data_IF_471097162192
#
_entry.id   IF_471097162192
#
_cell.length_a   1.000
_cell.length_b   1.000
_cell.length_c   1.000
_cell.angle_alpha   90.00
_cell.angle_beta   90.00
_cell.angle_gamma   90.00
#
_symmetry.space_group_name_H-M   'P 1'
#
loop_
_entity.id
_entity.type
_entity.pdbx_description
1 polymer ?
#
# COMPACT_ATOMS: atom_id res chain seq x y z
N UNK A 1 -6.43 10.47 -12.20
CA UNK A 1 -7.42 9.41 -11.48
C UNK A 1 -9.17 9.86 -11.11
N UNK A 2 -9.96 9.59 -11.97
CA UNK A 2 -10.80 9.29 -12.16
C UNK A 2 -11.64 9.17 -10.69
N UNK A 3 -13.05 9.67 -10.34
CA UNK A 3 -13.75 9.92 -8.97
C UNK A 3 -13.80 8.48 -8.71
N UNK A 4 -13.83 6.93 -9.60
CA UNK A 4 -13.44 5.58 -8.97
C UNK A 4 -12.26 5.14 -8.33
N UNK A 5 -11.00 6.00 -8.24
CA UNK A 5 -10.31 5.51 -7.38
C UNK A 5 -10.13 6.47 -6.33
N UNK A 6 -10.61 7.09 -5.69
CA UNK A 6 -11.30 7.51 -4.36
C UNK A 6 -11.91 6.40 -3.96
N UNK A 7 -13.06 6.60 -5.25
CA UNK A 7 -14.04 5.76 -4.00
C UNK A 7 -13.72 3.80 -4.07
N UNK A 8 -12.67 3.77 -4.88
CA UNK A 8 -11.68 2.87 -4.62
C UNK A 8 -10.94 2.26 -3.47
N UNK A 9 -10.13 3.41 -3.06
CA UNK A 9 -9.29 3.42 -2.13
C UNK A 9 -10.11 3.54 -0.72
N UNK A 10 -11.09 4.00 -0.61
CA UNK A 10 -12.12 3.88 0.69
C UNK A 10 -12.90 2.80 0.87
N UNK A 11 -13.18 1.95 -0.19
CA UNK A 11 -13.69 0.99 -0.32
C UNK A 11 -12.56 -0.53 -0.05
N UNK A 12 -11.68 -0.20 -0.61
CA UNK A 12 -10.31 -1.21 -0.21
C UNK A 12 -10.16 -0.96 1.67
N UNK A 13 -10.13 0.26 1.62
CA UNK A 13 -9.67 0.28 3.35
C UNK A 13 -10.74 0.43 4.52
N UNK A 14 -12.04 0.17 4.18
CA UNK A 14 -13.30 0.09 4.58
C UNK A 14 -13.22 -1.55 4.72
N UNK A 15 -13.03 -2.54 3.87
CA UNK A 15 -12.58 -3.79 3.83
C UNK A 15 -11.68 -3.99 4.66
N UNK A 16 -10.92 -3.50 4.45
CA UNK A 16 -9.34 -3.75 5.40
C UNK A 16 -9.71 -3.40 7.32
N UNK A 17 -10.46 -2.25 7.35
CA UNK A 17 -10.63 -1.94 8.81
C UNK A 17 -11.78 -2.71 9.32
N UNK A 18 -12.87 -3.04 8.66
CA UNK A 18 -13.63 -4.44 9.01
C UNK A 18 -14.09 -5.35 8.48
N UNK A 19 -13.24 -6.39 9.03
CA UNK A 19 -13.48 -8.10 7.90
C UNK A 19 -14.65 -8.57 7.89
N UNK A 20 -15.58 -8.45 8.02
CA UNK A 20 -16.82 -8.69 8.64
C UNK A 20 -18.32 -8.63 7.84
N UNK A 21 -18.38 -9.25 7.17
CA UNK A 21 -20.27 -8.70 6.89
C UNK A 21 -20.33 -9.86 5.37
N UNK A 22 -20.33 -11.24 4.86
CA UNK A 22 -20.77 -11.37 3.72
C UNK A 22 -20.25 -13.08 3.97
N UNK A 23 -21.18 -13.38 4.68
CA UNK A 23 -21.11 -15.08 4.27
C UNK A 23 -22.80 -15.44 3.75
N UNK A 24 -22.49 -16.57 2.66
CA UNK A 24 -22.10 -17.85 3.12
C UNK A 24 -22.68 -19.11 1.84
N UNK A 25 -22.50 -19.73 2.06
CA UNK A 25 -22.58 -20.74 0.91
C UNK A 25 -24.26 -21.24 1.43
N UNK A 26 -25.11 -22.31 0.63
CA UNK A 26 -26.71 -22.13 0.81
C UNK A 26 -26.32 -23.51 1.24
N UNK A 27 -27.25 -24.23 2.08
CA UNK A 27 -27.24 -25.40 1.91
C UNK A 27 -29.00 -25.33 2.75
N UNK A 28 -29.76 -26.08 2.69
CA UNK A 28 -31.39 -25.99 2.70
C UNK A 28 -31.94 -27.70 3.91
N UNK A 29 -32.51 -26.70 4.93
CA UNK A 29 -33.15 -27.63 5.80
C UNK A 29 -33.49 -27.01 6.91
N UNK A 30 -35.06 -26.89 7.72
CA UNK A 30 -36.23 -26.86 7.27
C UNK A 30 -36.95 -26.68 8.48
N UNK A 31 -38.00 -26.24 8.15
CA UNK A 31 -39.52 -25.48 9.32
C UNK A 31 -39.61 -24.33 9.48
N UNK A 32 -40.64 -23.56 9.54
CA UNK A 32 -41.92 -22.43 10.10
C UNK A 32 -42.33 -22.93 11.35
N UNK A 33 -43.19 -21.85 11.97
CA UNK A 33 -43.20 -20.46 11.82
C UNK A 33 -43.89 -19.57 13.55
N UNK A 34 -43.35 -18.10 13.11
CA UNK A 34 -44.64 -16.94 14.19
C UNK A 34 -44.20 -15.79 13.59
N UNK A 35 -45.51 -15.32 13.37
CA UNK A 35 -45.76 -13.88 12.93
C UNK A 35 -45.38 -12.61 14.17
N UNK A 36 -45.32 -11.50 13.30
CA UNK A 36 -45.99 -10.82 13.82
C UNK A 36 -45.42 -9.58 12.44
N UNK A 37 -46.79 -8.74 11.82
CA UNK A 37 -46.84 -7.83 10.75
C UNK A 37 -46.66 -6.20 11.11
N UNK A 38 -45.99 -5.57 9.89
CA UNK A 38 -45.87 -4.26 10.02
C UNK A 38 -47.15 -4.26 9.48
N UNK A 39 -47.39 -2.66 9.67
CA UNK A 39 -48.60 -1.95 8.80
C UNK A 39 -47.95 -0.97 7.87
N UNK A 40 -48.83 -1.02 6.36
CA UNK A 40 -48.50 0.56 5.54
C UNK A 40 -49.65 0.55 4.96
N UNK A 41 -49.78 1.68 4.42
CA UNK A 41 -50.83 2.74 4.63
C UNK A 41 -52.16 2.80 3.91
N UNK A 42 -53.06 3.72 4.33
CA UNK A 42 -54.33 4.23 3.64
C UNK A 42 -54.19 5.52 2.80
N UNK A 43 -54.65 4.92 1.57
CA UNK A 43 -54.35 5.70 0.77
C UNK A 43 -56.20 6.47 0.30
N UNK A 44 -56.19 7.76 0.09
CA UNK A 44 -57.57 8.60 -0.36
C UNK A 44 -57.10 9.24 -0.70
N UNK A 45 -57.58 8.96 -2.36
CA UNK A 45 -58.91 9.56 -3.43
C UNK A 45 -58.61 10.58 -3.77
N UNK A 46 -58.68 11.21 -5.51
CA UNK A 46 -59.07 12.84 -5.76
C UNK A 46 -60.15 12.51 -6.01
N UNK A 47 -61.07 13.87 -5.91
CA UNK A 47 -61.78 14.38 -6.80
C UNK A 47 -61.28 15.88 -6.82
N UNK A 48 -61.63 16.72 -7.97
CA UNK A 48 -62.12 18.08 -8.45
C UNK A 48 -61.60 19.55 -8.92
N UNK A 49 -62.19 20.24 -9.68
CA UNK A 49 -61.58 21.11 -10.17
C UNK A 49 -62.26 22.16 -10.23
N UNK A 50 -61.70 23.92 -10.13
CA UNK A 50 -61.97 24.99 -10.44
C UNK A 50 -61.62 25.70 -9.58
N UNK A 51 -60.69 27.12 -10.00
CA UNK A 51 -60.50 28.02 -10.98
C UNK A 51 -61.27 29.45 -9.44
N UNK A 52 -59.75 30.56 -10.15
CA UNK A 52 -60.10 32.05 -10.03
C UNK A 52 -59.41 32.53 -8.39
N UNK A 53 -59.00 33.30 -8.61
CA UNK A 53 -58.25 34.72 -8.12
C UNK A 53 -57.34 34.75 -7.34
N UNK A 54 -56.31 35.48 -7.35
CA UNK A 54 -54.86 35.45 -7.27
C UNK A 54 -54.92 36.30 -5.96
N UNK A 55 -53.83 36.43 -5.06
CA UNK A 55 -53.63 37.39 -4.04
C UNK A 55 -51.50 37.60 -3.98
N UNK A 56 -51.61 38.29 -4.41
CA UNK A 56 -49.33 38.28 -4.57
C UNK A 56 -49.41 38.69 -3.04
N UNK A 57 -48.11 37.62 -3.48
CA UNK A 57 -47.41 37.64 -2.34
C UNK A 57 -45.71 38.22 -2.15
N UNK A 58 -45.37 39.52 -1.58
CA UNK A 58 -43.96 40.15 -2.03
C UNK A 58 -43.13 39.62 -1.97
N UNK A 59 -42.31 40.02 -3.00
CA UNK A 59 -41.01 39.32 -3.20
C UNK A 59 -39.97 39.80 -1.57
N UNK A 60 -39.54 38.52 -1.08
CA UNK A 60 -38.53 38.60 -0.09
C UNK A 60 -37.17 39.09 -0.39
N UNK A 61 -36.89 40.53 -0.40
CA UNK A 61 -35.53 41.34 -0.54
C UNK A 61 -34.06 40.41 -0.60
N UNK A 62 -33.51 40.70 -1.31
CA UNK A 62 -31.89 40.43 -1.31
C UNK A 62 -30.96 40.60 -0.08
N UNK A 63 -31.54 40.67 1.27
CA UNK A 63 -30.67 41.27 2.31
C UNK A 63 -30.26 40.00 3.12
N UNK A 64 -30.48 38.84 2.34
CA UNK A 64 -29.63 37.77 3.42
C UNK A 64 -28.63 37.01 3.17
N UNK A 65 -27.82 37.44 2.35
CA UNK A 65 -26.92 36.74 1.32
C UNK A 65 -25.65 37.65 2.01
N UNK A 66 -25.58 38.96 2.06
CA UNK A 66 -24.44 39.35 2.81
C UNK A 66 -24.25 39.35 4.34
N UNK A 67 -24.50 38.61 4.96
CA UNK A 67 -24.40 38.56 6.56
C UNK A 67 -23.99 37.06 6.22
N UNK A 68 -24.33 36.10 6.10
CA UNK A 68 -23.85 34.90 5.79
C UNK A 68 -22.24 35.16 5.37
N UNK A 69 -22.00 35.72 4.30
CA UNK A 69 -20.61 35.69 3.56
C UNK A 69 -19.41 36.30 4.63
N UNK A 70 -19.93 37.68 5.77
CA UNK A 70 -19.25 37.86 6.14
C UNK A 70 -19.16 36.92 7.91
N UNK A 71 -20.20 36.16 8.27
CA UNK A 71 -19.80 35.35 9.24
C UNK A 71 -18.94 33.69 8.32
N UNK A 72 -19.09 34.05 7.56
CA UNK A 72 -18.38 32.76 7.12
C UNK A 72 -16.25 33.11 6.78
N UNK A 73 -16.74 34.40 6.22
CA UNK A 73 -15.22 35.14 6.38
C UNK A 73 -14.65 35.30 7.77
N UNK A 74 -15.29 35.42 8.79
CA UNK A 74 -14.84 35.05 10.14
C UNK A 74 -14.21 33.56 10.77
N UNK A 75 -15.26 33.13 10.66
CA UNK A 75 -14.97 31.42 9.98
C UNK A 75 -13.68 30.97 9.93
N UNK A 76 -13.27 31.40 9.22
CA UNK A 76 -12.26 31.03 7.91
C UNK A 76 -11.04 31.70 8.99
N UNK A 77 -11.22 33.29 8.79
CA UNK A 77 -10.43 33.60 10.10
C UNK A 77 -9.83 32.67 11.24
N UNK A 78 -11.10 32.61 11.72
CA UNK A 78 -10.59 31.79 13.09
C UNK A 78 -9.83 30.24 12.92
N UNK A 79 -10.62 29.71 11.80
CA UNK A 79 -10.31 28.49 11.52
C UNK A 79 -8.51 28.47 11.05
N UNK A 80 -8.31 29.46 10.26
CA UNK A 80 -6.49 29.89 10.57
C UNK A 80 -6.10 30.11 11.13
N UNK A 81 -6.33 31.27 12.29
CA UNK A 81 -5.79 31.26 13.14
C UNK A 81 -5.65 30.20 14.17
N UNK A 82 -6.42 29.06 14.43
CA UNK A 82 -6.49 27.84 15.30
C UNK A 82 -5.28 27.10 14.07
N UNK A 83 -5.32 27.21 12.91
CA UNK A 83 -4.39 25.72 12.51
C UNK A 83 -2.99 26.40 12.55
N UNK A 84 -2.87 28.02 12.64
CA UNK A 84 -1.53 28.91 13.02
C UNK A 84 -0.89 28.03 14.33
N UNK A 85 -1.97 28.29 15.53
CA UNK A 85 -1.51 27.78 16.75
C UNK A 85 -1.05 26.25 16.38
N UNK A 86 -1.90 25.22 16.27
CA UNK A 86 -1.66 23.82 15.93
C UNK A 86 -0.05 23.91 15.23
N UNK A 87 0.40 24.41 14.59
CA UNK A 87 1.63 24.42 13.85
C UNK A 87 2.31 24.91 14.42
N UNK A 88 2.15 25.56 15.36
CA UNK A 88 3.29 26.11 16.36
C UNK A 88 3.52 25.06 17.33
N UNK A 89 2.03 24.38 17.99
CA UNK A 89 2.42 23.39 18.91
C UNK A 89 3.13 21.81 18.24
N UNK A 90 3.08 21.81 17.07
CA UNK A 90 3.58 20.52 16.08
C UNK A 90 4.83 21.19 15.98
N UNK A 91 5.46 22.13 15.79
CA UNK A 91 7.09 22.40 15.90
C UNK A 91 7.41 22.61 16.94
N UNK A 92 6.62 22.76 18.39
CA UNK A 92 7.08 22.25 19.81
C UNK A 92 7.33 21.12 20.34
N UNK A 93 6.64 19.89 19.00
CA UNK A 93 6.31 18.44 19.66
C UNK A 93 5.20 17.91 20.14
N UNK A 94 4.22 18.90 20.60
CA UNK A 94 3.18 18.43 21.06
C UNK A 94 2.27 18.49 19.91
N UNK A 95 2.09 17.26 19.67
CA UNK A 95 1.37 16.57 18.83
C UNK A 95 -0.15 16.39 19.06
N UNK A 96 -0.49 16.12 20.44
CA UNK A 96 -1.31 16.08 21.24
C UNK A 96 -2.25 17.46 20.84
N UNK A 97 -1.92 18.11 21.46
CA UNK A 97 -2.22 20.06 21.37
C UNK A 97 -2.56 20.02 20.26
N UNK A 98 -1.61 19.56 18.89
CA UNK A 98 -1.76 20.48 17.72
C UNK A 98 -2.74 19.52 16.92
N UNK A 99 -2.79 18.35 17.35
CA UNK A 99 -4.27 17.65 16.77
C UNK A 99 -5.90 18.28 17.06
N UNK A 100 -5.62 18.78 18.71
CA UNK A 100 -6.83 19.12 18.85
C UNK A 100 -7.32 20.05 18.55
N UNK A 101 -6.17 21.33 18.42
CA UNK A 101 -6.48 22.49 17.70
C UNK A 101 -6.56 22.74 15.78
N UNK A 102 -6.20 21.66 15.29
CA UNK A 102 -6.47 21.02 13.96
C UNK A 102 -8.21 20.83 14.07
N UNK A 103 -8.47 19.95 15.05
CA UNK A 103 -9.85 19.33 14.92
C UNK A 103 -10.86 20.52 15.35
N UNK A 104 -10.71 21.63 16.29
CA UNK A 104 -11.07 22.85 16.30
C UNK A 104 -11.68 23.38 14.94
N UNK A 105 -10.19 23.48 14.13
CA UNK A 105 -9.79 24.55 13.04
C UNK A 105 -10.69 24.12 12.00
N UNK A 106 -10.90 22.36 11.95
CA UNK A 106 -11.83 22.20 10.95
C UNK A 106 -13.35 22.10 11.14
N UNK A 107 -13.59 22.25 12.50
CA UNK A 107 -14.88 22.31 12.92
C UNK A 107 -15.40 23.82 12.31
N UNK A 108 -14.65 24.86 12.20
CA UNK A 108 -14.86 26.25 11.68
C UNK A 108 -14.50 26.04 10.14
N UNK A 109 -13.84 25.39 9.76
CA UNK A 109 -13.27 25.57 8.16
C UNK A 109 -13.51 24.16 7.45
N UNK A 110 -14.26 23.07 7.53
CA UNK A 110 -14.43 21.76 6.71
C UNK A 110 -13.83 21.89 5.49
N UNK A 111 -13.87 23.18 4.68
CA UNK A 111 -13.98 22.75 3.37
C UNK A 111 -12.80 23.23 2.78
N UNK A 112 -11.19 23.19 4.25
CA UNK A 112 -9.90 23.54 3.80
C UNK A 112 -9.18 22.49 3.86
N UNK A 113 -8.80 21.36 2.90
CA UNK A 113 -7.79 20.43 2.33
C UNK A 113 -6.45 20.42 3.38
N UNK A 114 -5.80 21.80 3.66
CA UNK A 114 -4.79 22.40 3.80
C UNK A 114 -4.66 21.13 6.11
N UNK A 115 -5.81 21.89 6.64
CA UNK A 115 -6.13 21.36 7.55
C UNK A 115 -5.99 20.32 8.14
N UNK A 116 -6.76 18.88 7.30
CA UNK A 116 -6.72 17.81 7.38
C UNK A 116 -5.53 17.30 6.99
N UNK A 117 -4.92 18.17 6.35
CA UNK A 117 -3.07 17.41 6.27
C UNK A 117 -2.44 17.97 7.02
N UNK A 118 -2.44 18.87 7.79
CA UNK A 118 -1.68 18.95 8.98
C UNK A 118 -2.09 18.03 10.25
N UNK A 119 -3.20 17.75 10.36
CA UNK A 119 -3.87 16.87 11.31
C UNK A 119 -3.38 15.59 11.38
N UNK A 120 -3.57 15.33 9.76
CA UNK A 120 -2.85 14.18 9.61
C UNK A 120 -1.20 13.91 10.00
N UNK A 121 -0.79 14.80 9.34
CA UNK A 121 0.96 14.75 9.79
C UNK A 121 1.01 14.90 11.03
N UNK A 122 0.26 15.44 12.50
CA UNK A 122 0.35 15.20 14.01
C UNK A 122 -0.29 13.70 13.95
N UNK A 123 -1.29 12.95 13.50
CA UNK A 123 -1.68 11.81 14.06
C UNK A 123 -0.46 10.54 13.30
N UNK A 124 0.02 10.99 12.49
CA UNK A 124 1.25 10.02 12.04
C UNK A 124 2.49 9.94 13.18
N UNK A 125 2.67 11.36 13.64
CA UNK A 125 3.43 11.42 14.79
C UNK A 125 3.20 10.76 16.01
N UNK A 126 1.47 10.72 16.16
CA UNK A 126 1.32 10.45 17.44
C UNK A 126 0.97 8.32 17.50
N UNK A 127 1.19 8.58 15.73
CA UNK A 127 0.92 6.58 15.89
C UNK A 127 -0.38 6.31 15.60
N UNK A 128 -1.18 7.41 15.46
CA UNK A 128 -2.65 6.97 14.88
C UNK A 128 -2.85 7.11 13.19
N UNK A 129 -2.59 5.88 12.57
CA UNK A 129 -1.99 5.97 11.07
C UNK A 129 -3.57 5.65 10.47
N UNK A 130 -4.25 5.07 11.39
CA UNK A 130 -5.82 4.99 11.15
C UNK A 130 -6.24 6.44 10.45
N UNK A 131 -6.71 7.10 11.76
CA UNK A 131 -6.88 8.37 11.79
C UNK A 131 -6.22 9.43 10.83
N UNK A 132 -4.99 9.04 10.35
CA UNK A 132 -4.23 9.75 9.57
C UNK A 132 -4.87 9.48 7.95
N UNK A 133 -4.98 8.47 7.85
CA UNK A 133 -5.87 7.79 6.45
C UNK A 133 -6.65 8.94 5.92
N UNK A 134 -7.76 8.60 7.05
CA UNK A 134 -9.31 9.07 7.01
C UNK A 134 -8.76 10.72 6.28
N UNK A 135 -7.95 11.12 7.33
CA UNK A 135 -7.57 12.88 7.19
C UNK A 135 -7.44 12.96 5.77
N UNK A 136 -6.40 11.95 5.20
CA UNK A 136 -5.49 12.56 3.44
C UNK A 136 -6.28 12.51 2.92
N UNK A 137 -7.83 11.11 2.86
CA UNK A 137 -8.09 10.34 1.78
C UNK A 137 -9.48 11.91 1.61
N UNK A 138 -10.00 12.73 3.33
CA UNK A 138 -10.70 13.92 2.90
C UNK A 138 -10.29 14.93 2.44
N UNK A 139 -8.34 15.03 2.27
CA UNK A 139 -7.85 16.09 2.13
C UNK A 139 -7.96 15.89 0.58
N UNK A 140 -7.67 14.43 -0.41
CA UNK A 140 -7.92 14.42 -1.33
C UNK A 140 -9.15 14.49 -2.39
N UNK A 141 -9.99 13.92 -1.33
CA UNK A 141 -11.46 14.54 -2.29
C UNK A 141 -11.66 16.07 -2.24
N UNK A 142 -10.94 17.08 -0.76
CA UNK A 142 -11.47 18.55 -1.49
C UNK A 142 -10.19 19.23 -2.08
N UNK A 143 -9.26 18.84 -2.27
CA UNK A 143 -8.21 19.33 -3.27
C UNK A 143 -7.44 17.75 -3.71
N UNK A 144 -7.94 17.48 -4.81
CA UNK A 144 -7.05 15.98 -5.67
C UNK A 144 -5.63 16.56 -6.13
N UNK A 145 -5.35 17.25 -6.43
CA UNK A 145 -3.33 17.54 -6.39
C UNK A 145 -2.84 18.05 -5.01
N UNK A 146 -3.29 17.25 -4.10
CA UNK A 146 -2.16 17.73 -3.11
C UNK A 146 -1.35 16.23 -2.71
N UNK A 147 -0.06 16.99 -2.81
CA UNK A 147 1.15 16.12 -3.11
C UNK A 147 1.41 15.51 -1.86
N UNK A 148 0.89 16.47 -0.62
CA UNK A 148 1.09 16.22 0.92
C UNK A 148 0.27 15.03 1.82
N UNK A 149 -0.74 15.32 1.11
CA UNK A 149 -1.68 14.08 1.38
C UNK A 149 -1.59 12.56 0.84
N UNK A 150 -0.79 12.93 -0.41
CA UNK A 150 -0.60 11.66 -0.86
C UNK A 150 0.45 10.54 0.02
N UNK A 151 1.56 11.63 0.11
CA UNK A 151 2.90 11.18 0.71
C UNK A 151 2.53 10.96 2.36
N UNK A 152 1.38 11.68 3.47
CA UNK A 152 1.04 11.12 4.17
C UNK A 152 0.06 9.91 4.16
N UNK A 153 -0.74 9.48 3.58
CA UNK A 153 -1.54 8.58 2.80
C UNK A 153 -0.46 7.78 3.14
N UNK A 154 0.77 7.13 1.72
CA UNK A 154 1.51 6.19 1.50
C UNK A 154 2.60 5.93 2.96
N UNK A 155 2.92 6.98 3.80
CA UNK A 155 3.61 6.69 4.75
C UNK A 155 2.38 5.64 5.76
N UNK A 156 1.27 6.32 6.10
CA UNK A 156 0.52 5.62 7.20
C UNK A 156 -0.02 4.27 6.13
N UNK A 157 -0.40 3.78 5.04
CA UNK A 157 -0.12 2.45 4.66
C UNK A 157 0.83 1.85 4.92
N UNK A 158 2.38 2.27 4.66
CA UNK A 158 3.48 1.40 5.14
C UNK A 158 3.19 1.19 6.55
N UNK A 159 3.11 2.07 7.25
CA UNK A 159 3.28 1.88 8.63
C UNK A 159 1.90 0.57 9.50
N UNK A 160 1.08 0.42 8.38
CA UNK A 160 -0.41 -0.42 8.76
C UNK A 160 0.42 -1.85 8.03
N UNK A 161 1.03 -2.44 7.72
CA UNK A 161 1.58 -3.32 6.31
C UNK A 161 0.85 -3.34 5.52
N UNK A 162 0.70 -2.45 4.78
CA UNK A 162 -0.44 -2.50 2.98
C UNK A 162 0.87 -1.79 1.93
N UNK A 163 1.67 -2.41 1.59
CA UNK A 163 2.57 -1.94 0.83
C UNK A 163 1.87 -1.88 -0.43
N UNK A 164 1.09 -2.58 -0.99
CA UNK A 164 0.55 -2.80 -2.47
C UNK A 164 -0.16 -1.20 -2.62
N UNK A 165 -0.99 -0.45 -1.75
CA UNK A 165 -1.66 0.95 -1.52
C UNK A 165 -0.38 1.74 -0.88
N UNK A 166 -0.03 1.45 -0.31
CA UNK A 166 1.01 2.45 -0.29
C UNK A 166 1.99 3.40 -1.44
N UNK A 167 2.55 1.89 -2.17
CA UNK A 167 3.17 2.12 -3.06
C UNK A 167 2.35 2.83 -4.60
N UNK A 168 1.21 2.73 -4.72
CA UNK A 168 0.34 3.54 -5.69
C UNK A 168 -0.08 4.87 -5.12
N UNK A 169 -0.08 5.22 -3.61
CA UNK A 169 0.00 6.64 -3.59
C UNK A 169 0.71 7.10 -3.03
N UNK A 170 2.29 6.65 -3.08
CA UNK A 170 3.94 7.15 -3.24
C UNK A 170 3.76 7.64 -4.54
N UNK A 171 3.63 6.38 -5.64
CA UNK A 171 3.95 6.96 -7.22
C UNK A 171 2.87 8.44 -7.43
N UNK A 172 1.68 8.42 -6.89
CA UNK A 172 1.01 9.60 -7.52
C UNK A 172 1.27 10.73 -6.78
N UNK A 173 2.27 10.34 -5.72
CA UNK A 173 2.89 11.36 -4.64
C UNK A 173 3.78 12.07 -5.79
N UNK A 174 4.65 11.37 -6.30
CA UNK A 174 5.96 11.26 -6.84
C UNK A 174 5.18 11.92 -8.14
N UNK A 175 4.32 11.74 -9.03
CA UNK A 175 4.20 12.40 -10.05
C UNK A 175 3.49 13.28 -10.04
N UNK A 176 2.54 14.22 -9.11
CA UNK A 176 2.78 15.55 -8.63
C UNK A 176 3.91 16.57 -8.17
N UNK A 177 5.03 15.51 -7.26
CA UNK A 177 5.94 16.47 -7.17
C UNK A 177 6.67 16.84 -8.33
N UNK A 178 6.99 15.74 -9.43
CA UNK A 178 7.80 15.72 -10.59
C UNK A 178 7.16 16.93 -11.46
N UNK A 179 5.58 16.67 -11.67
CA UNK A 179 4.37 17.99 -12.73
C UNK A 179 4.91 19.05 -11.86
N UNK A 180 5.09 19.75 -10.48
CA UNK A 180 4.85 20.97 -10.33
C UNK A 180 5.56 21.92 -10.81
N UNK A 181 5.02 22.77 -10.60
CA UNK A 181 5.95 24.33 -11.38
C UNK A 181 7.11 24.52 -10.17
N UNK A 182 6.71 24.00 -8.73
CA UNK A 182 7.83 24.64 -7.99
C UNK A 182 8.51 23.77 -7.83
N UNK A 183 10.19 23.73 -7.64
CA UNK A 183 10.74 22.82 -7.47
C UNK A 183 10.88 22.49 -5.95
N UNK A 184 9.95 21.23 -5.70
CA UNK A 184 10.29 20.66 -4.05
C UNK A 184 11.62 20.21 -3.98
N UNK A 185 11.79 20.44 -2.37
CA UNK A 185 12.84 20.02 -1.51
C UNK A 185 12.47 18.09 -1.29
N UNK A 186 11.20 18.23 -1.63
CA UNK A 186 10.68 16.74 -1.41
C UNK A 186 10.96 15.18 -2.16
N UNK A 187 11.71 15.86 -3.75
CA UNK A 187 11.59 15.01 -4.55
C UNK A 187 12.18 13.53 -4.45
N UNK A 188 13.31 13.96 -3.33
CA UNK A 188 14.19 13.00 -3.01
C UNK A 188 13.38 12.03 -1.96
N UNK A 189 12.78 12.36 -1.36
CA UNK A 189 12.38 12.21 0.01
C UNK A 189 10.82 11.24 -0.62
N UNK A 190 10.60 11.66 -1.63
CA UNK A 190 9.49 10.83 -2.08
C UNK A 190 9.92 9.64 -3.19
N UNK A 191 10.84 10.04 -3.86
CA UNK A 191 11.39 8.68 -4.25
C UNK A 191 11.64 7.49 -3.66
N UNK A 192 12.73 8.15 -2.28
CA UNK A 192 13.11 7.23 -1.49
C UNK A 192 11.87 6.13 -0.77
N UNK A 193 10.84 7.08 -0.72
CA UNK A 193 9.56 6.50 -0.27
C UNK A 193 9.05 5.19 -1.29
N UNK A 194 9.50 5.56 -2.51
CA UNK A 194 8.66 4.75 -3.45
C UNK A 194 9.55 3.36 -3.68
N UNK A 195 10.72 3.76 -3.36
CA UNK A 195 11.60 2.36 -2.92
C UNK A 195 11.19 1.83 -1.70
N UNK A 196 11.15 2.28 -0.77
CA UNK A 196 10.62 1.80 0.59
C UNK A 196 9.30 0.72 0.02
N UNK A 197 8.57 1.47 -0.10
CA UNK A 197 7.19 1.01 -0.54
C UNK A 197 7.32 -0.55 -1.53
N UNK A 198 8.60 -0.09 -2.84
CA UNK A 198 8.37 -1.36 -3.38
C UNK A 198 9.37 -2.82 -2.44
N UNK A 199 10.09 -2.40 -1.54
CA UNK A 199 10.79 -3.22 -0.21
C UNK A 199 9.80 -3.83 0.35
N UNK A 200 9.04 -3.05 0.96
CA UNK A 200 8.11 -3.56 2.02
C UNK A 200 7.07 -4.48 1.07
N UNK A 201 6.97 -4.44 0.13
CA UNK A 201 5.90 -5.06 -1.09
C UNK A 201 6.63 -6.93 -1.15
N UNK A 202 8.29 -6.21 -1.54
CA UNK A 202 8.78 -7.46 -1.76
C UNK A 202 8.83 -8.49 -0.05
N UNK A 203 9.40 -8.12 0.36
CA UNK A 203 9.53 -8.44 1.87
C UNK A 203 8.19 -9.16 2.28
N UNK A 204 6.77 -8.52 2.17
CA UNK A 204 5.64 -8.85 2.35
C UNK A 204 5.62 -10.73 1.84
N UNK A 205 6.18 -10.68 0.20
CA UNK A 205 5.87 -11.58 -0.63
C UNK A 205 7.04 -13.13 0.05
N UNK A 206 8.12 -12.53 0.07
CA UNK A 206 9.44 -12.82 0.24
C UNK A 206 8.79 -13.77 1.65
N UNK A 207 8.28 -13.14 3.10
CA UNK A 207 7.87 -13.68 4.42
C UNK A 207 6.60 -14.64 3.77
N UNK A 208 5.80 -14.68 3.16
CA UNK A 208 4.74 -15.60 2.46
C UNK A 208 5.43 -16.81 1.91
N UNK A 209 6.28 -16.63 1.19
CA UNK A 209 7.16 -17.91 0.89
C UNK A 209 7.46 -18.54 1.63
N UNK A 210 8.42 -17.77 2.40
CA UNK A 210 9.06 -18.61 3.56
C UNK A 210 8.24 -19.32 4.60
N UNK A 211 7.38 -18.90 5.13
CA UNK A 211 5.99 -19.50 5.97
C UNK A 211 5.08 -20.93 5.23
N UNK A 212 5.25 -20.68 3.59
CA UNK A 212 4.83 -21.74 3.34
C UNK A 212 5.94 -22.76 2.61
N UNK A 213 7.19 -22.59 2.42
CA UNK A 213 8.13 -23.68 2.71
C UNK A 213 8.47 -23.82 3.72
N UNK A 214 9.02 -23.18 4.57
CA UNK A 214 8.99 -24.11 6.23
C UNK A 214 8.45 -25.48 6.33
N UNK A 215 7.38 -25.19 6.40
CA UNK A 215 6.20 -26.54 6.83
C UNK A 215 6.64 -27.22 5.65
N UNK A 216 6.37 -26.87 4.49
CA UNK A 216 6.23 -28.32 3.13
C UNK A 216 7.57 -29.09 3.31
N UNK A 217 8.79 -28.75 3.61
CA UNK A 217 9.71 -30.08 3.47
C UNK A 217 9.53 -30.78 4.96
N UNK A 218 9.17 -30.31 6.27
CA UNK A 218 8.44 -31.31 7.44
C UNK A 218 7.48 -32.40 6.65
N UNK A 219 6.43 -31.52 6.40
CA UNK A 219 5.17 -32.39 5.81
C UNK A 219 5.57 -33.53 4.60
N UNK A 220 6.55 -33.23 3.82
CA UNK A 220 7.29 -34.15 3.01
C UNK A 220 7.89 -34.90 3.62
N UNK A 221 8.91 -34.81 4.27
CA UNK A 221 9.35 -35.84 5.41
C UNK A 221 8.60 -36.56 6.24
N UNK A 222 7.81 -36.25 6.62
CA UNK A 222 6.81 -36.78 7.34
C UNK A 222 5.92 -37.79 6.43
N UNK A 223 5.65 -37.76 5.46
CA UNK A 223 4.68 -38.38 3.99
C UNK A 223 5.60 -39.12 3.75
N UNK A 224 7.19 -39.62 3.71
CA UNK A 224 8.44 -40.29 2.92
C UNK A 224 8.21 -41.09 4.28
N UNK A 225 8.58 -40.40 5.31
CA UNK A 225 9.06 -41.85 6.73
C UNK A 225 7.40 -42.48 6.82
N UNK A 226 5.70 -42.07 6.34
CA UNK A 226 5.13 -42.69 6.79
C UNK A 226 4.55 -43.70 5.75
N UNK A 227 5.13 -43.15 4.67
CA UNK A 227 5.03 -44.36 3.38
C UNK A 227 6.20 -45.61 3.65
N UNK A 228 7.29 -45.38 3.94
CA UNK A 228 8.15 -46.39 4.32
C UNK A 228 7.98 -46.86 6.21
N UNK A 229 6.94 -46.52 6.94
CA UNK A 229 6.18 -47.80 8.25
C UNK A 229 5.23 -48.23 7.71
N UNK A 230 4.36 -47.45 6.58
CA UNK A 230 3.70 -48.67 5.73
C UNK A 230 4.09 -49.72 5.37
N UNK A 231 5.41 -49.97 4.17
CA UNK A 231 5.75 -50.90 3.66
C UNK A 231 6.96 -51.46 5.21
N UNK A 232 7.13 -50.95 5.97
CA UNK A 232 7.43 -52.13 7.24
C UNK A 232 7.25 -53.22 7.75
N UNK A 233 5.66 -52.46 8.21
CA UNK A 233 4.19 -52.89 8.55
C UNK A 233 3.85 -54.30 7.49
N UNK A 234 3.84 -54.14 6.11
CA UNK A 234 3.58 -55.48 5.60
C UNK A 234 5.02 -55.92 4.98
N UNK A 235 6.27 -55.32 5.11
CA UNK A 235 7.69 -56.99 5.89
C UNK A 235 7.31 -57.43 7.00
N UNK A 236 6.96 -56.52 8.28
CA UNK A 236 7.07 -57.48 9.42
C UNK A 236 5.92 -58.86 8.97
N UNK A 237 4.53 -58.25 8.63
CA UNK A 237 3.12 -59.15 8.53
C UNK A 237 3.19 -59.88 7.88
N UNK A 238 4.32 -60.01 6.53
CA UNK A 238 4.49 -61.39 5.53
C UNK A 238 5.77 -62.72 6.51
N UNK A 239 6.94 -61.82 7.00
CA UNK A 239 8.11 -62.60 8.47
C UNK A 239 6.98 -63.39 8.89
N UNK A 240 5.73 -62.53 9.64
CA UNK A 240 5.24 -63.24 10.84
C UNK A 240 4.29 -64.54 9.94
N UNK A 241 3.65 -64.44 8.93
CA UNK A 241 3.33 -65.44 8.21
C UNK A 241 3.55 -66.49 7.56
N UNK A 242 5.00 -66.14 7.53
CA UNK A 242 6.01 -67.41 7.19
C UNK A 242 6.20 -67.42 5.75
N UNK A 243 5.61 -66.48 4.83
CA UNK A 243 5.59 -65.60 3.57
C UNK A 243 7.50 -65.26 3.37
N UNK A 244 7.75 -64.98 4.10
CA UNK A 244 9.12 -64.39 3.56
C UNK A 244 10.06 -64.74 4.64
N UNK A 245 11.72 -65.39 4.13
CA UNK A 245 12.39 -65.71 5.19
C UNK A 245 12.99 -64.77 6.00
N UNK A 246 13.81 -64.96 7.36
CA UNK A 246 14.01 -64.33 8.52
C UNK A 246 15.24 -63.34 7.70
N UNK A 247 16.05 -63.73 7.16
CA UNK A 247 17.18 -63.35 6.69
C UNK A 247 16.69 -62.35 4.86
N UNK A 248 15.53 -62.57 4.85
CA UNK A 248 14.76 -61.85 3.27
C UNK A 248 14.51 -60.87 3.89
N UNK A 249 13.82 -60.65 4.97
CA UNK A 249 13.15 -59.71 5.90
C UNK A 249 14.23 -58.66 6.12
N UNK A 250 15.20 -59.09 7.10
CA UNK A 250 16.18 -58.38 7.25
C UNK A 250 16.47 -57.58 6.42
N UNK A 251 17.10 -58.01 5.35
CA UNK A 251 17.25 -57.22 3.81
C UNK A 251 16.43 -56.45 3.24
N UNK A 252 15.11 -56.74 3.14
CA UNK A 252 14.15 -56.11 2.70
C UNK A 252 13.88 -54.36 3.38
N UNK A 253 14.17 -54.44 4.71
CA UNK A 253 13.93 -53.58 5.73
C UNK A 253 15.22 -52.93 6.01
N UNK A 254 16.56 -53.04 5.86
CA UNK A 254 17.53 -52.55 5.42
C UNK A 254 17.63 -51.87 4.40
N UNK A 255 17.40 -52.52 3.42
CA UNK A 255 17.20 -51.52 1.55
C UNK A 255 16.21 -50.59 1.95
N UNK A 256 14.70 -50.45 2.32
CA UNK A 256 13.86 -49.82 2.64
C UNK A 256 14.35 -48.82 2.98
N UNK A 257 15.30 -49.22 4.48
CA UNK A 257 15.78 -47.65 5.67
C UNK A 257 16.59 -47.00 4.42
N UNK A 258 17.42 -47.59 3.78
CA UNK A 258 18.51 -47.01 2.76
C UNK A 258 17.99 -45.83 1.45
N UNK A 259 16.93 -46.42 0.92
CA UNK A 259 16.18 -45.98 0.28
C UNK A 259 15.27 -44.89 0.30
N UNK A 260 15.12 -45.01 1.90
CA UNK A 260 14.12 -43.60 2.81
C UNK A 260 15.05 -42.80 2.76
N UNK A 261 15.96 -42.96 3.44
CA UNK A 261 17.28 -41.84 4.00
C UNK A 261 17.47 -41.21 2.35
N UNK A 262 18.19 -42.03 1.66
CA UNK A 262 18.19 -41.31 -0.10
C UNK A 262 16.99 -40.30 0.09
N UNK A 263 16.21 -40.86 -0.04
CA UNK A 263 14.68 -40.18 -0.64
C UNK A 263 14.20 -38.72 0.08
N UNK A 264 14.89 -38.72 1.79
CA UNK A 264 14.92 -37.41 2.56
C UNK A 264 16.01 -36.71 2.51
N UNK A 265 16.87 -37.24 1.62
CA UNK A 265 18.22 -36.80 1.65
C UNK A 265 18.33 -35.77 0.26
N UNK A 266 17.51 -36.59 -0.85
CA UNK A 266 17.68 -35.63 -1.82
C UNK A 266 16.37 -34.67 -2.03
N UNK A 267 15.57 -34.90 -0.91
CA UNK A 267 14.54 -33.82 -0.48
C UNK A 267 15.15 -32.86 -0.16
N UNK A 268 16.30 -32.81 1.10
CA UNK A 268 16.56 -31.80 1.84
C UNK A 268 18.07 -30.75 0.56
N UNK A 269 18.05 -31.81 -0.65
CA UNK A 269 18.96 -30.79 -1.33
C UNK A 269 18.61 -29.98 -1.96
N UNK A 270 17.08 -30.56 -2.55
CA UNK A 270 16.20 -29.77 -3.79
C UNK A 270 16.08 -28.38 -2.41
N UNK A 271 15.67 -28.38 -1.24
CA UNK A 271 14.89 -27.30 -0.53
C UNK A 271 16.47 -26.90 0.14
N UNK A 272 17.50 -27.10 -0.08
CA UNK A 272 18.99 -26.18 -0.09
C UNK A 272 19.09 -25.81 -1.18
N UNK A 273 18.74 -26.03 -2.23
CA UNK A 273 19.13 -25.55 -3.72
C UNK A 273 18.05 -24.14 -3.92
N UNK A 274 16.99 -24.41 -3.09
CA UNK A 274 15.98 -23.47 -3.52
C UNK A 274 15.91 -22.25 -1.96
N UNK A 275 17.28 -22.58 -1.47
CA UNK A 275 17.47 -21.49 0.06
C UNK A 275 18.56 -20.37 -0.42
N UNK A 276 17.23 -19.01 0.02
CA UNK A 276 17.72 -18.01 -0.64
C UNK A 276 19.45 -17.76 0.32
N UNK A 277 19.76 -18.24 1.28
CA UNK A 277 20.96 -17.84 1.91
C UNK A 277 22.40 -18.75 0.88
N UNK A 278 21.77 -20.12 -0.10
CA UNK A 278 22.66 -20.86 -0.78
C UNK A 278 22.65 -20.24 -2.00
N UNK A 279 21.64 -19.05 -2.44
CA UNK A 279 21.63 -18.50 -3.81
C UNK A 279 23.27 -17.85 -4.19
N UNK A 280 23.03 -17.67 -5.51
CA UNK A 280 24.74 -17.51 -5.67
C UNK A 280 24.30 -15.76 -5.09
N UNK A 281 25.23 -15.09 -5.29
CA UNK A 281 25.46 -13.37 -4.68
C UNK A 281 24.71 -12.68 -5.93
N UNK A 282 23.45 -12.18 -5.22
CA UNK A 282 22.78 -11.32 -5.86
C UNK A 282 23.33 -9.82 -6.09
N UNK A 283 23.61 -9.95 -7.58
CA UNK A 283 24.23 -8.73 -8.03
C UNK A 283 23.37 -7.60 -9.02
N UNK A 284 23.10 -6.63 -8.97
CA UNK A 284 22.64 -5.46 -9.59
C UNK A 284 23.39 -5.09 -10.37
N UNK A 285 22.75 -5.19 -12.12
CA UNK A 285 23.89 -4.70 -13.29
C UNK A 285 23.71 -2.95 -12.72
N UNK A 286 25.19 -2.65 -13.15
CA UNK A 286 25.66 -1.52 -12.77
C UNK A 286 25.21 -0.25 -13.57
N UNK A 287 24.34 -0.82 -14.92
CA UNK A 287 23.91 0.17 -15.48
C UNK A 287 22.35 0.72 -15.14
N UNK A 288 21.57 0.09 -14.36
CA UNK A 288 20.28 0.32 -13.42
C UNK A 288 21.19 1.10 -11.95
N UNK A 289 21.95 1.10 -12.03
CA UNK A 289 22.20 1.67 -10.72
C UNK A 289 22.62 3.48 -10.70
N UNK A 290 22.33 4.54 -9.92
CA UNK A 290 22.27 5.78 -10.00
C UNK A 290 23.38 6.22 -9.55
N UNK A 291 24.48 6.89 -10.09
CA UNK A 291 25.69 7.21 -10.01
C UNK A 291 26.02 7.94 -9.14
N UNK A 292 24.77 8.94 -8.69
CA UNK A 292 24.95 9.96 -7.21
C UNK A 292 24.62 8.99 -6.01
N UNK A 293 23.08 8.35 -5.86
CA UNK A 293 22.63 7.57 -4.82
C UNK A 293 23.16 6.32 -4.49
N UNK A 294 23.67 5.52 -5.44
CA UNK A 294 24.40 4.56 -5.68
C UNK A 294 22.98 3.50 -5.37
N UNK A 295 21.85 3.48 -5.78
CA UNK A 295 20.47 2.50 -5.61
C UNK A 295 20.02 2.93 -6.74
N UNK A 296 19.08 1.39 -6.81
CA UNK A 296 18.48 1.16 -8.32
C UNK A 296 17.93 2.43 -8.76
N UNK A 297 17.88 2.80 -10.31
CA UNK A 297 16.95 3.60 -11.12
C UNK A 297 15.56 3.59 -10.60
N UNK A 298 14.48 3.93 -10.20
CA UNK A 298 13.48 3.91 -10.79
C UNK A 298 12.41 5.10 -11.65
N UNK A 299 13.16 5.99 -12.08
CA UNK A 299 12.56 7.22 -12.85
C UNK A 299 13.96 8.12 -13.62
N UNK A 300 14.85 6.67 -14.44
CA UNK A 300 15.86 7.46 -14.49
C UNK A 300 15.62 8.22 -15.99
N UNK A 301 16.47 9.58 -15.71
CA UNK A 301 16.76 10.65 -16.95
C UNK A 301 18.07 10.65 -17.64
N UNK A 302 18.40 10.41 -18.87
CA UNK A 302 19.49 10.66 -19.45
C UNK A 302 19.77 12.28 -19.68
N UNK A 303 20.68 12.35 -19.69
CA UNK A 303 21.65 13.71 -19.76
C UNK A 303 22.04 13.92 -21.32
N UNK A 304 22.01 15.38 -21.70
CA UNK A 304 22.89 15.32 -23.53
C UNK A 304 23.96 14.65 -23.84
N UNK A 305 24.53 14.24 -22.69
CA UNK A 305 26.11 13.16 -23.05
C UNK A 305 25.84 11.92 -23.01
N UNK A 306 24.25 11.39 -22.88
CA UNK A 306 24.34 9.69 -22.94
C UNK A 306 23.96 9.21 -21.40
N UNK A 307 24.47 10.25 -20.19
CA UNK A 307 24.45 9.07 -18.91
C UNK A 307 23.32 9.23 -18.36
N UNK A 308 23.16 8.06 -18.05
CA UNK A 308 21.37 8.02 -16.72
C UNK A 308 22.02 8.15 -15.42
N UNK A 309 20.51 8.76 -15.25
CA UNK A 309 20.86 8.86 -13.69
C UNK A 309 19.32 9.06 -12.86
N UNK A 310 19.07 8.50 -11.70
CA UNK A 310 17.82 8.94 -11.25
C UNK A 310 17.24 10.46 -11.33
N UNK A 311 16.09 10.46 -11.86
CA UNK A 311 15.54 12.27 -11.69
C UNK A 311 15.85 13.39 -10.36
N UNK A 312 15.02 12.20 -9.16
CA UNK A 312 15.06 12.98 -8.19
C UNK A 312 16.40 13.42 -7.59
N UNK A 313 17.49 12.14 -7.52
CA UNK A 313 18.85 12.62 -7.10
C UNK A 313 20.01 13.92 -8.15
N UNK A 314 19.48 13.59 -9.23
CA UNK A 314 19.97 14.57 -10.56
C UNK A 314 19.47 16.03 -9.93
N UNK A 315 17.94 15.79 -10.26
CA UNK A 315 17.51 17.48 -10.18
C UNK A 315 17.90 17.64 -8.93
N UNK A 316 18.34 17.41 -7.99
CA UNK A 316 18.92 18.28 -6.40
C UNK A 316 20.43 18.07 -6.73
N UNK A 317 21.02 17.86 -7.35
CA UNK A 317 22.25 17.74 -7.55
C UNK A 317 22.45 18.93 -8.25
N UNK A 318 21.59 19.16 -9.60
CA UNK A 318 21.62 20.37 -10.50
C UNK A 318 21.55 21.60 -9.66
N UNK A 319 20.29 22.03 -8.70
CA UNK A 319 20.23 23.01 -7.04
C UNK A 319 21.38 23.72 -7.26
N UNK A 320 22.29 22.36 -6.60
CA UNK A 320 23.29 22.74 -6.26
C UNK A 320 25.24 23.08 -6.90
N UNK A 321 24.89 22.18 -8.23
CA UNK A 321 25.62 22.58 -9.10
C UNK A 321 25.22 22.43 -10.75
N UNK A 322 25.04 23.28 -11.25
CA UNK A 322 24.34 23.66 -12.56
C UNK A 322 25.16 22.55 -13.47
N UNK A 323 25.67 21.60 -13.35
CA UNK A 323 26.63 21.12 -14.30
C UNK A 323 26.51 18.88 -14.13
N UNK A 324 26.90 18.98 -14.92
CA UNK A 324 26.97 17.20 -15.02
C UNK A 324 28.02 16.50 -13.82
N UNK A 325 27.10 15.32 -13.30
CA UNK A 325 27.90 14.35 -11.87
C UNK A 325 29.15 14.22 -12.12
N UNK A 326 29.35 13.71 -14.06
CA UNK A 326 30.21 12.83 -14.14
C UNK A 326 31.46 13.56 -15.34
N UNK A 327 30.59 14.29 -16.23
CA UNK A 327 31.96 15.13 -17.50
C UNK A 327 31.60 16.37 -16.83
N UNK A 328 31.35 16.87 -15.89
CA UNK A 328 31.41 18.04 -15.52
C UNK A 328 30.91 19.26 -16.35
N UNK A 329 30.43 19.08 -17.66
CA UNK A 329 29.79 20.22 -18.54
C UNK A 329 28.70 20.59 -18.30
N UNK A 330 28.20 22.02 -18.70
CA UNK A 330 27.41 22.34 -18.14
C UNK A 330 25.93 21.74 -18.60
N UNK A 331 25.10 21.62 -17.57
CA UNK A 331 23.44 21.12 -17.48
C UNK A 331 22.58 22.03 -16.70
N UNK A 332 21.40 21.98 -17.30
CA UNK A 332 20.36 22.42 -16.51
C UNK A 332 19.26 21.02 -16.71
N UNK A 333 18.26 21.44 -16.03
CA UNK A 333 17.00 20.61 -15.67
C UNK A 333 15.90 20.49 -17.00
N UNK A 334 15.97 21.83 -17.85
CA UNK A 334 15.52 21.73 -19.04
C UNK A 334 16.08 20.47 -20.30
N UNK A 335 17.05 20.28 -20.09
CA UNK A 335 18.11 19.19 -20.89
C UNK A 335 17.89 17.34 -20.56
N UNK A 336 17.57 17.22 -19.62
CA UNK A 336 17.07 16.22 -19.11
C UNK A 336 15.55 15.54 -19.75
N UNK A 337 15.90 14.57 -20.53
CA UNK A 337 15.29 13.67 -20.85
C UNK A 337 14.52 12.22 -20.33
N UNK A 338 13.13 12.32 -20.09
CA UNK A 338 13.18 10.63 -19.28
C UNK A 338 13.28 9.54 -20.14
N UNK A 339 14.29 8.16 -19.90
CA UNK A 339 14.86 7.40 -20.29
C UNK A 339 13.84 6.38 -20.11
N UNK A 340 12.82 5.92 -20.97
CA UNK A 340 11.62 4.81 -21.29
C UNK A 340 11.96 3.49 -21.20
N UNK A 341 13.69 3.93 -21.94
CA UNK A 341 14.20 2.08 -22.22
C UNK A 341 14.63 1.90 -20.78
N UNK A 342 15.57 2.58 -20.47
CA UNK A 342 16.03 1.65 -19.14
C UNK A 342 14.95 1.93 -18.08
N UNK A 343 13.91 2.84 -17.79
CA UNK A 343 13.22 2.40 -16.70
C UNK A 343 12.14 1.21 -17.05
N UNK A 344 12.20 0.37 -18.36
CA UNK A 344 11.85 -0.54 -18.50
C UNK A 344 12.65 -2.19 -18.14
N UNK A 345 13.75 -1.69 -18.75
CA UNK A 345 14.44 -2.38 -18.17
C UNK A 345 14.73 -2.45 -16.56
N UNK A 346 14.52 -1.42 -15.75
CA UNK A 346 14.53 -1.51 -14.79
C UNK A 346 13.25 -2.24 -13.77
N UNK A 347 13.00 -2.14 -14.64
CA UNK A 347 11.12 -2.55 -14.29
C UNK A 347 11.36 -4.37 -14.03
N UNK A 348 11.43 -4.64 -15.89
CA UNK A 348 11.37 -6.00 -16.33
C UNK A 348 12.75 -6.54 -14.75
N UNK A 349 13.69 -6.43 -14.96
CA UNK A 349 15.25 -6.86 -13.54
C UNK A 349 14.25 -6.80 -12.39
N UNK A 350 13.32 -5.87 -12.18
CA UNK A 350 12.31 -6.17 -10.63
C UNK A 350 11.52 -7.01 -11.04
N UNK A 351 10.84 -7.32 -12.21
CA UNK A 351 9.87 -8.74 -12.05
C UNK A 351 10.63 -9.95 -12.16
N UNK A 352 11.57 -10.19 -12.90
CA UNK A 352 12.43 -11.41 -13.02
C UNK A 352 12.99 -11.82 -11.75
N UNK A 353 13.91 -10.60 -10.83
CA UNK A 353 14.41 -11.05 -10.23
C UNK A 353 13.55 -11.29 -8.65
N UNK A 354 12.30 -11.50 -8.41
CA UNK A 354 11.12 -11.11 -7.35
C UNK A 354 11.32 -10.36 -6.38
N UNK A 355 12.26 -9.21 -6.55
CA UNK A 355 12.10 -7.74 -6.10
C UNK A 355 13.04 -7.81 -4.78
N UNK A 356 13.90 -8.78 -4.92
CA UNK A 356 14.85 -8.76 -3.74
C UNK A 356 15.83 -7.49 -3.91
N UNK A 357 15.67 -6.88 -5.08
CA UNK A 357 16.35 -5.63 -5.53
C UNK A 357 16.89 -4.61 -4.42
N UNK A 358 15.55 -4.18 -3.51
CA UNK A 358 14.93 -3.58 -2.86
C UNK A 358 15.49 -3.70 -1.51
N UNK A 359 16.17 -5.00 -1.13
CA UNK A 359 16.83 -5.56 -0.16
C UNK A 359 18.63 -4.87 -0.22
N UNK A 360 18.59 -4.09 1.07
CA UNK A 360 20.36 -3.51 1.23
C UNK A 360 20.99 -3.70 2.48
#
# INVERSE_FOLDING_TARGET
MPESSIRGLRRAYKRLRFPGGGGGSGSLSSEHPSARRRPSPRSLSASDVSTTRGHSVPSATAAGLTTTAAAASTMAHVAEQLKDRGNQHFKNGDYVSAESLYTQAIQRNPANPLIFTNRANARMKLGHFEDAIDDCLKSIELMRKNMKAYTFLAKSQLALNHPNEALSSALVAYDLCIKSSTPTRDAQTISALVLQCKKSKWEGRERERLRRKNPLLAELEDKIEASANQEQVIINDKASRGEMGAVEAVEERTALAKATQQKIEDLRSIFAIADPNNMAKREVPDHLIDNISFEIMHDPVITKNGHSYERATLIEHLKRSPTDPLTREPLKIEDLRPNIALREACNEFFEKNSGWVYDW
#
